data_IF_172775082241
#
_entry.id   IF_172775082241
#
_cell.length_a   1.000
_cell.length_b   1.000
_cell.length_c   1.000
_cell.angle_alpha   90.00
_cell.angle_beta   90.00
_cell.angle_gamma   90.00
#
_symmetry.space_group_name_H-M   'P 1'
#
loop_
_entity.id
_entity.type
_entity.pdbx_description
1 polymer ?
#
# COMPACT_ATOMS: atom_id res chain seq x y z
N UNK A 1 -2.47 28.38 -4.17
CA UNK A 1 -2.93 26.73 -5.00
C UNK A 1 -3.43 26.29 -3.61
N UNK A 2 -4.72 25.82 -3.76
CA UNK A 2 -5.05 24.91 -2.51
C UNK A 2 -4.49 23.66 -2.44
N UNK A 3 -4.52 23.26 -1.01
CA UNK A 3 -3.74 22.58 -0.59
C UNK A 3 -4.45 21.24 -1.09
N UNK A 4 -4.28 20.27 -1.56
CA UNK A 4 -4.77 19.27 -2.01
C UNK A 4 -5.40 18.30 -1.43
N UNK A 5 -5.36 18.26 0.25
CA UNK A 5 -5.96 18.13 1.34
C UNK A 5 -7.37 18.14 1.11
N UNK A 6 -7.63 19.52 0.91
CA UNK A 6 -8.79 20.25 0.80
C UNK A 6 -9.88 19.34 -0.44
N UNK A 7 -9.07 19.89 -1.19
CA UNK A 7 -9.91 19.37 -2.79
C UNK A 7 -10.32 17.98 -2.47
N UNK A 8 -9.56 16.92 -1.87
CA UNK A 8 -10.16 15.57 -1.60
C UNK A 8 -11.10 15.41 -1.00
N UNK A 9 -11.03 16.40 0.46
CA UNK A 9 -12.22 16.33 1.80
C UNK A 9 -13.22 17.00 0.74
N UNK A 10 -13.34 17.88 -0.10
CA UNK A 10 -14.79 18.59 -0.58
C UNK A 10 -15.07 18.06 -2.23
N UNK A 11 -14.22 16.96 -2.42
CA UNK A 11 -14.89 16.22 -3.49
C UNK A 11 -16.08 15.28 -3.13
N UNK A 12 -17.02 15.62 -4.44
CA UNK A 12 -18.09 14.66 -4.68
C UNK A 12 -17.99 13.70 -5.61
N UNK A 13 -16.63 13.53 -6.48
CA UNK A 13 -16.33 12.45 -7.05
C UNK A 13 -17.01 10.85 -5.84
N UNK A 14 -17.37 10.15 -6.44
CA UNK A 14 -17.91 9.31 -6.08
C UNK A 14 -17.14 7.88 -5.80
N UNK A 15 -16.19 7.82 -4.51
CA UNK A 15 -15.12 6.82 -4.48
C UNK A 15 -15.88 5.66 -4.13
N UNK A 16 -15.38 3.89 -5.04
CA UNK A 16 -15.83 2.65 -4.25
C UNK A 16 -14.69 1.83 -4.00
N UNK A 17 -14.93 1.93 -2.72
CA UNK A 17 -14.57 0.34 -1.78
C UNK A 17 -14.61 -0.65 -2.52
N UNK A 18 -13.71 -1.50 -2.90
CA UNK A 18 -13.08 -2.67 -3.26
C UNK A 18 -12.64 -3.38 -2.62
N UNK A 19 -12.51 -4.80 -3.11
CA UNK A 19 -11.36 -5.78 -2.32
C UNK A 19 -10.13 -5.08 -2.81
N UNK A 20 -8.72 -5.07 -2.64
CA UNK A 20 -7.59 -4.74 -2.65
C UNK A 20 -5.92 -5.33 -1.95
N UNK A 21 -5.69 -5.26 -3.03
CA UNK A 21 -3.90 -6.07 -2.39
C UNK A 21 -3.17 -4.74 -2.60
N UNK A 22 -1.84 -4.75 -1.82
CA UNK A 22 -0.72 -3.91 -2.02
C UNK A 22 0.76 -4.66 -1.92
N UNK A 23 1.68 -4.15 -1.62
CA UNK A 23 2.78 -4.67 -1.79
C UNK A 23 3.70 -3.75 -0.24
N UNK A 24 4.71 -4.61 -0.22
CA UNK A 24 4.41 -4.21 1.29
C UNK A 24 6.50 -4.15 0.58
N UNK A 25 7.27 -3.75 -0.24
CA UNK A 25 8.22 -3.43 -0.51
C UNK A 25 9.36 -3.48 0.13
N UNK A 26 10.57 -4.44 0.70
CA UNK A 26 11.04 -4.12 1.51
C UNK A 26 12.88 -4.25 1.16
N UNK A 27 13.73 -3.35 1.26
CA UNK A 27 14.99 -3.53 1.02
C UNK A 27 15.93 -3.78 1.93
N UNK A 28 17.44 -4.60 2.06
CA UNK A 28 17.61 -5.20 2.60
C UNK A 28 17.99 -4.06 3.68
N UNK A 29 17.94 -2.96 3.68
CA UNK A 29 18.35 -2.08 5.09
C UNK A 29 16.94 -1.31 5.79
N UNK A 30 15.68 -2.20 5.26
CA UNK A 30 14.98 -2.34 5.82
C UNK A 30 13.73 -0.62 5.17
N UNK A 31 14.35 -0.01 4.48
CA UNK A 31 13.63 0.90 4.06
C UNK A 31 12.50 0.26 3.11
N UNK A 32 11.04 0.83 2.79
CA UNK A 32 10.24 0.64 2.30
C UNK A 32 9.92 1.71 1.07
N UNK A 33 9.48 0.46 -0.16
CA UNK A 33 9.50 1.65 -1.28
C UNK A 33 8.17 2.10 -1.34
N UNK A 34 7.50 3.51 -1.13
CA UNK A 34 6.37 3.67 -1.63
C UNK A 34 5.96 4.77 -2.95
N UNK A 35 4.72 4.93 -3.09
CA UNK A 35 4.54 5.80 -4.20
C UNK A 35 3.79 7.10 -3.99
N UNK A 36 4.09 8.11 -4.59
CA UNK A 36 3.41 9.31 -4.15
C UNK A 36 1.97 9.24 -5.06
N UNK A 37 1.29 9.01 -4.41
CA UNK A 37 -0.30 9.56 -5.46
C UNK A 37 -0.69 10.24 -6.43
N UNK A 38 -1.09 10.32 -7.43
CA UNK A 38 -1.28 10.85 -8.80
C UNK A 38 -2.41 12.21 -7.47
N UNK A 39 -2.68 13.57 -7.60
CA UNK A 39 -3.49 14.39 -7.29
C UNK A 39 -5.16 14.38 -7.69
N UNK A 40 -5.38 13.40 -8.06
CA UNK A 40 -6.80 13.15 -8.51
C UNK A 40 -7.88 12.87 -7.83
N UNK A 41 -8.47 13.91 -7.74
CA UNK A 41 -9.60 13.74 -6.74
C UNK A 41 -10.74 12.48 -6.51
N UNK A 42 -10.81 11.59 -7.94
CA UNK A 42 -11.21 10.64 -8.13
C UNK A 42 -10.50 9.52 -7.64
N UNK A 43 -9.70 9.37 -6.84
CA UNK A 43 -9.10 8.70 -6.44
C UNK A 43 -9.48 8.33 -4.65
N UNK A 44 -8.52 7.35 -4.37
CA UNK A 44 -8.72 7.37 -2.85
C UNK A 44 -7.48 7.87 -2.44
N UNK A 45 -7.53 8.86 -1.19
CA UNK A 45 -5.92 9.79 -1.14
C UNK A 45 -5.32 10.08 -2.16
N UNK A 46 -5.53 11.56 -2.67
CA UNK A 46 -4.85 11.52 -3.65
C UNK A 46 -3.82 12.24 -2.98
N UNK A 47 -2.70 12.68 -3.54
CA UNK A 47 -1.57 13.23 -3.03
C UNK A 47 -0.68 12.42 -2.06
N UNK A 48 -0.95 11.61 -1.50
CA UNK A 48 -0.49 11.48 -0.40
C UNK A 48 0.22 9.75 -0.67
N UNK A 49 1.19 9.41 0.49
CA UNK A 49 2.19 8.33 0.14
C UNK A 49 1.31 7.37 0.41
N UNK A 50 1.43 5.58 -0.73
CA UNK A 50 0.53 4.80 -0.12
C UNK A 50 2.22 3.57 -0.60
N UNK A 51 1.58 2.65 -0.94
CA UNK A 51 2.02 1.31 -1.12
C UNK A 51 1.66 0.83 -2.58
N UNK A 52 2.23 -0.22 -3.24
CA UNK A 52 2.17 0.01 -4.70
C UNK A 52 0.72 -1.12 -4.81
N UNK A 53 0.32 -1.14 -5.67
CA UNK A 53 -1.05 -2.10 -5.46
C UNK A 53 -2.51 -1.17 -6.12
N UNK A 54 -3.52 -1.88 -5.58
CA UNK A 54 -5.20 -1.20 -6.56
C UNK A 54 -6.03 -2.31 -6.30
N UNK A 55 -6.77 -2.51 -6.70
CA UNK A 55 -8.55 -3.20 -6.91
C UNK A 55 -8.10 -4.71 -7.23
N UNK A 56 -8.76 -5.58 -6.65
CA UNK A 56 -8.92 -7.23 -6.93
C UNK A 56 -10.03 -7.25 -7.86
N UNK A 57 -9.93 -8.08 -8.82
CA UNK A 57 -11.42 -7.71 -10.25
C UNK A 57 -11.77 -9.47 -9.76
N UNK A 58 -12.87 -9.59 -9.79
CA UNK A 58 -14.05 -10.51 -9.25
C UNK A 58 -13.06 -12.08 -9.74
N UNK A 59 -12.67 -12.15 -10.45
CA UNK A 59 -11.66 -13.33 -11.08
C UNK A 59 -10.47 -13.70 -10.59
N UNK A 60 -10.04 -13.16 -9.71
CA UNK A 60 -8.60 -12.72 -10.00
C UNK A 60 -8.57 -13.34 -8.08
N UNK A 61 -7.19 -14.11 -8.08
CA UNK A 61 -6.72 -14.53 -6.88
C UNK A 61 -5.64 -12.95 -6.01
N UNK A 62 -5.51 -12.87 -4.64
CA UNK A 62 -4.79 -11.75 -4.51
C UNK A 62 -3.44 -11.65 -5.22
N UNK A 63 -2.93 -12.84 -5.61
CA UNK A 63 -1.45 -13.15 -6.11
C UNK A 63 -1.84 -12.67 -7.32
N UNK A 64 -2.51 -13.08 -7.72
CA UNK A 64 -2.86 -12.47 -9.59
C UNK A 64 -3.00 -11.11 -9.86
N UNK A 65 -3.48 -10.34 -8.52
CA UNK A 65 -3.84 -9.15 -8.66
C UNK A 65 -2.79 -8.42 -8.50
N UNK A 66 -1.97 -8.58 -7.52
CA UNK A 66 -1.11 -7.84 -6.89
C UNK A 66 0.11 -7.97 -8.35
N UNK A 67 0.43 -9.42 -8.87
CA UNK A 67 0.98 -9.32 -9.86
C UNK A 67 1.01 -8.38 -11.08
N UNK A 68 -0.51 -8.12 -11.94
CA UNK A 68 -1.14 -7.23 -12.87
C UNK A 68 -0.70 -5.91 -12.22
N UNK A 69 -0.98 -5.49 -11.18
CA UNK A 69 -0.81 -4.01 -10.77
C UNK A 69 0.91 -3.78 -10.35
N UNK A 70 1.95 -4.34 -9.65
CA UNK A 70 3.06 -3.62 -10.00
C UNK A 70 3.92 -4.53 -11.47
N UNK A 71 3.02 -5.13 -12.21
CA UNK A 71 3.70 -4.90 -13.53
C UNK A 71 3.24 -3.46 -14.41
N UNK A 72 1.54 -3.22 -14.00
CA UNK A 72 1.50 -2.00 -14.44
C UNK A 72 2.03 -0.73 -13.95
N UNK A 73 2.05 -0.78 -12.78
CA UNK A 73 2.72 0.40 -11.70
C UNK A 73 4.03 0.73 -12.29
N UNK A 74 4.73 -0.57 -12.35
CA UNK A 74 6.65 -0.55 -12.10
C UNK A 74 7.12 -1.30 -12.89
N UNK A 75 6.20 -1.67 -13.76
CA UNK A 75 7.41 -2.99 -14.85
C UNK A 75 7.69 -4.43 -14.05
N UNK A 76 7.36 -4.29 -12.76
CA UNK A 76 8.12 -5.49 -11.77
C UNK A 76 7.52 -6.71 -11.64
N UNK A 77 8.04 -7.44 -11.70
CA UNK A 77 7.07 -8.95 -11.29
C UNK A 77 8.22 -9.48 -10.31
N UNK A 78 7.68 -9.93 -9.03
CA UNK A 78 8.02 -9.86 -7.69
C UNK A 78 8.50 -11.47 -8.06
N UNK A 79 9.87 -12.78 -7.60
CA UNK A 79 10.20 -13.90 -7.67
C UNK A 79 9.35 -14.43 -6.35
N UNK A 80 9.35 -13.91 -5.43
CA UNK A 80 8.41 -14.47 -4.11
C UNK A 80 7.75 -13.10 -3.20
N UNK A 81 6.40 -13.88 -3.01
CA UNK A 81 5.33 -13.07 -1.80
C UNK A 81 5.55 -13.80 -0.94
N UNK A 82 4.77 -13.01 0.09
CA UNK A 82 4.14 -14.09 1.33
C UNK A 82 3.07 -12.66 1.84
N UNK A 83 1.64 -12.97 2.04
CA UNK A 83 0.77 -12.36 2.86
C UNK A 83 1.00 -11.84 4.32
N UNK A 84 1.36 -11.00 4.43
CA UNK A 84 1.58 -10.29 5.68
C UNK A 84 0.40 -9.90 6.75
N UNK A 85 -0.41 -9.17 6.08
CA UNK A 85 -1.76 -9.09 6.70
C UNK A 85 -3.03 -8.81 5.72
N UNK A 86 -4.27 -9.25 6.54
CA UNK A 86 -5.25 -8.81 5.73
C UNK A 86 -6.28 -7.80 6.63
N UNK A 87 -6.16 -6.81 6.05
CA UNK A 87 -7.43 -5.82 6.60
C UNK A 87 -8.73 -5.94 6.38
N UNK A 88 -9.87 -6.37 6.83
CA UNK A 88 -10.90 -6.41 6.88
C UNK A 88 -12.15 -5.21 7.51
N UNK A 89 -12.77 -4.45 6.68
CA UNK A 89 -13.37 -3.52 6.66
C UNK A 89 -14.99 -3.86 6.92
N UNK A 90 -15.62 -3.80 7.97
CA UNK A 90 -17.25 -3.52 8.06
C UNK A 90 -17.93 -2.28 7.54
N UNK A 91 -18.15 -1.91 6.44
CA UNK A 91 -18.42 -0.61 5.69
C UNK A 91 -20.18 -0.78 5.69
N UNK A 92 -21.05 -2.05 6.28
CA UNK A 92 -21.82 -1.95 6.46
C UNK A 92 -22.98 -0.98 6.80
N UNK A 93 -22.44 0.00 7.99
CA UNK A 93 -23.08 1.08 8.54
C UNK A 93 -23.04 1.94 7.33
N UNK A 94 -22.56 2.13 6.39
CA UNK A 94 -22.66 2.97 5.19
C UNK A 94 -23.26 2.29 3.84
N UNK A 95 -23.57 1.29 3.98
CA UNK A 95 -24.29 0.76 3.13
C UNK A 95 -23.46 -0.03 1.91
N UNK A 96 -21.99 -0.10 2.24
CA UNK A 96 -20.88 -0.72 1.12
C UNK A 96 -21.11 -2.26 1.57
N UNK A 97 -21.24 -2.65 2.49
CA UNK A 97 -21.17 -4.33 2.55
C UNK A 97 -19.35 -4.22 3.45
N UNK A 98 -18.92 -5.53 3.43
CA UNK A 98 -17.62 -5.68 3.81
C UNK A 98 -16.33 -5.60 2.15
N UNK A 99 -15.57 -4.90 2.98
CA UNK A 99 -13.91 -5.25 1.63
C UNK A 99 -12.64 -5.47 2.75
N UNK A 100 -11.90 -5.95 1.95
CA UNK A 100 -10.66 -6.53 2.52
C UNK A 100 -9.82 -5.84 1.79
N UNK A 101 -8.78 -5.71 2.12
CA UNK A 101 -7.08 -5.35 1.47
C UNK A 101 -5.61 -6.38 2.19
N UNK A 102 -5.36 -6.97 1.29
CA UNK A 102 -4.87 -8.04 1.89
C UNK A 102 -2.96 -7.49 1.04
N UNK A 103 -1.99 -7.39 2.32
CA UNK A 103 -0.45 -6.94 2.03
C UNK A 103 0.21 -7.27 2.31
N UNK A 104 1.27 -7.80 1.18
CA UNK A 104 1.77 -9.18 0.87
C UNK A 104 3.66 -8.23 1.16
N UNK A 105 4.36 -9.23 1.74
CA UNK A 105 5.87 -8.89 2.12
C UNK A 105 6.24 -8.81 0.90
N UNK A 106 7.24 -8.27 -0.08
CA UNK A 106 8.11 -8.45 -0.93
C UNK A 106 9.25 -7.63 -0.63
N UNK A 107 10.37 -8.89 -0.47
CA UNK A 107 11.89 -8.42 -0.16
C UNK A 107 12.13 -7.74 -2.11
N UNK A 108 12.97 -6.31 -1.81
CA UNK A 108 13.45 -6.02 -3.26
C UNK A 108 14.91 -5.60 -2.81
N UNK A 109 15.92 -6.00 -4.28
CA UNK A 109 17.18 -5.41 -4.00
C UNK A 109 17.01 -4.01 -4.61
N UNK A 110 18.60 -3.25 -4.33
CA UNK A 110 19.02 -1.72 -4.66
C UNK A 110 18.33 -1.94 -6.16
N UNK A 111 19.54 -3.03 -7.01
CA UNK A 111 19.11 -3.23 -8.52
C UNK A 111 18.28 -3.41 -9.04
N UNK A 112 17.14 -4.24 -8.31
CA UNK A 112 15.42 -4.11 -8.83
C UNK A 112 14.73 -2.95 -8.70
N UNK A 113 15.01 -2.37 -7.56
CA UNK A 113 14.49 -0.78 -7.86
C UNK A 113 14.88 0.05 -8.29
N UNK A 114 16.01 0.00 -8.88
CA UNK A 114 17.06 0.89 -10.19
C UNK A 114 15.92 0.87 -11.67
N UNK A 115 15.98 -0.52 -11.35
CA UNK A 115 14.68 -1.15 -12.84
C UNK A 115 13.53 -0.73 -12.88
N UNK A 116 12.97 0.07 -11.54
CA UNK A 116 11.96 0.10 -11.79
C UNK A 116 11.12 1.12 -13.00
N UNK A 117 10.45 1.11 -13.85
CA UNK A 117 9.39 2.05 -14.09
C UNK A 117 8.52 2.63 -14.01
N UNK A 118 8.02 3.98 -13.00
CA UNK A 118 7.42 4.41 -13.02
C UNK A 118 6.21 4.52 -13.80
N UNK A 119 4.87 3.91 -14.31
CA UNK A 119 4.06 4.24 -14.81
C UNK A 119 2.82 4.79 -14.21
N UNK A 120 2.92 4.82 -13.10
CA UNK A 120 1.17 5.42 -12.48
C UNK A 120 2.03 5.97 -10.75
N UNK A 121 1.64 7.33 -10.47
CA UNK A 121 1.84 8.37 -9.20
C UNK A 121 2.83 9.10 -9.67
N UNK A 122 3.38 10.02 -8.86
CA UNK A 122 3.96 11.28 -9.14
C UNK A 122 5.74 10.91 -8.87
N UNK A 123 5.98 10.17 -7.92
CA UNK A 123 6.90 9.64 -6.85
C UNK A 123 7.28 8.37 -6.74
N UNK A 124 8.70 7.62 -7.23
CA UNK A 124 8.54 6.04 -6.43
C UNK A 124 10.06 6.41 -5.36
N UNK A 125 10.31 6.12 -3.75
CA UNK A 125 11.03 6.14 -3.50
C UNK A 125 11.20 5.11 -2.25
N UNK A 126 12.76 5.34 -1.41
CA UNK A 126 13.04 4.34 -0.48
C UNK A 126 12.70 5.27 0.71
N UNK A 127 12.12 4.98 1.28
CA UNK A 127 12.08 5.47 2.78
C UNK A 127 11.73 4.65 4.10
N UNK A 128 12.36 5.49 5.33
CA UNK A 128 12.30 4.90 6.46
C UNK A 128 10.62 4.66 6.73
N UNK A 129 10.67 3.66 7.90
CA UNK A 129 9.39 3.70 8.59
C UNK A 129 9.10 4.98 9.74
N UNK A 130 10.65 5.52 10.12
CA UNK A 130 10.54 6.64 11.03
C UNK A 130 9.61 7.79 10.38
N UNK A 131 10.38 8.05 8.70
CA UNK A 131 9.53 9.20 7.78
C UNK A 131 8.64 9.04 7.66
N UNK A 132 8.41 7.63 7.01
CA UNK A 132 6.64 7.60 6.68
C UNK A 132 5.90 7.78 7.96
N UNK A 133 5.89 6.99 8.88
CA UNK A 133 5.12 7.01 10.15
C UNK A 133 5.15 8.69 10.62
N UNK A 134 6.10 9.01 10.80
CA UNK A 134 5.97 11.03 11.27
C UNK A 134 6.59 12.03 10.67
N UNK A 135 6.59 11.92 9.26
CA UNK A 135 6.79 13.01 8.61
C UNK A 135 5.79 13.17 7.54
N UNK A 136 5.24 12.06 6.95
CA UNK A 136 4.43 11.69 5.26
C UNK A 136 3.27 12.12 5.90
N UNK A 137 2.29 12.70 4.78
CA UNK A 137 0.66 12.17 4.58
C UNK A 137 0.97 11.05 3.73
N UNK A 138 0.74 10.06 4.18
CA UNK A 138 0.54 8.56 3.84
C UNK A 138 -0.94 8.03 4.23
N UNK A 139 -1.19 7.12 3.59
CA UNK A 139 -2.78 6.49 3.36
C UNK A 139 -2.71 5.72 4.70
N UNK A 140 -4.23 6.04 5.20
CA UNK A 140 -3.65 5.20 7.07
C UNK A 140 -4.45 3.85 7.05
N UNK A 141 -4.71 3.04 6.09
CA UNK A 141 -4.40 2.06 5.96
C UNK A 141 -3.02 1.34 5.82
N UNK A 142 -2.36 1.99 4.54
CA UNK A 142 -1.00 1.68 4.19
C UNK A 142 -0.06 1.80 5.41
N UNK A 143 -0.08 3.66 6.41
CA UNK A 143 0.69 3.32 7.33
C UNK A 143 0.29 2.60 8.43
N UNK A 144 -0.51 1.64 8.79
CA UNK A 144 -1.06 0.94 9.48
C UNK A 144 -0.52 -0.19 9.14
N UNK A 145 -0.15 -1.13 7.64
CA UNK A 145 0.65 -1.89 7.95
C UNK A 145 1.59 -1.77 7.62
N UNK A 146 2.11 -0.71 7.47
CA UNK A 146 4.04 -0.44 7.76
C UNK A 146 4.32 -0.70 9.21
N UNK A 147 3.39 0.12 10.10
CA UNK A 147 3.70 0.36 11.16
C UNK A 147 3.83 -1.08 12.21
N UNK A 148 2.84 -2.09 11.40
CA UNK A 148 2.29 -3.52 11.84
C UNK A 148 3.82 -3.95 11.48
N UNK A 149 4.20 -4.17 10.03
CA UNK A 149 5.61 -4.73 10.08
C UNK A 149 6.71 -4.25 10.90
N UNK A 150 6.91 -3.11 11.07
CA UNK A 150 7.94 -2.71 11.88
C UNK A 150 7.89 -2.95 12.97
N UNK A 151 6.90 -2.96 13.71
CA UNK A 151 6.76 -2.85 14.93
C UNK A 151 6.29 -4.86 15.75
N UNK A 152 6.13 -5.54 14.55
CA UNK A 152 6.02 -7.41 14.46
C UNK A 152 6.47 -8.08 15.52
N UNK A 153 7.90 -7.60 15.63
CA UNK A 153 8.52 -8.31 16.74
C UNK A 153 8.20 -8.39 18.43
N UNK A 154 7.39 -6.98 18.35
CA UNK A 154 6.78 -6.56 19.78
C UNK A 154 5.82 -7.05 19.74
N UNK A 155 5.10 -7.41 19.00
CA UNK A 155 3.74 -7.82 18.27
C UNK A 155 3.66 -9.52 18.91
N UNK A 156 4.21 -9.71 18.68
CA UNK A 156 4.74 -11.49 18.88
C UNK A 156 4.61 -11.90 20.36
N UNK A 157 3.70 -12.74 20.57
CA UNK A 157 3.79 -13.35 22.03
C UNK A 157 5.48 -13.72 22.17
N UNK A 158 5.65 -13.14 23.63
CA UNK A 158 7.15 -14.41 24.06
C UNK A 158 6.80 -16.07 23.97
N UNK A 159 7.61 -16.16 23.36
CA UNK A 159 7.60 -17.72 23.65
C UNK A 159 7.87 -18.22 24.70
N UNK A 160 6.94 -18.87 25.11
CA UNK A 160 7.13 -19.65 26.95
C UNK A 160 8.61 -20.51 26.31
N UNK A 161 9.46 -19.93 26.95
CA UNK A 161 10.17 -21.03 27.53
C UNK A 161 10.07 -22.51 27.95
N UNK A 162 10.32 -23.10 26.81
CA UNK A 162 9.77 -24.68 27.17
C UNK A 162 10.83 -25.27 27.88
#
# INVERSE_FOLDING_TARGET
MEPIVDAFLDSKDPLIPTDAVAALLVLEDGRYIMQLRDPKPNIFYPGHWGLFGGARDKNETEVEALNRELHEELGFKPREMSCFVRLHFDLSSIGVGQVSRAVYEISVTQTEVGSFDLCEGLACRALTARTILTELAVTPYDSFAIWLHYARQRLTPPRADL
#
